data_IF_281724750117
#
_entry.id   IF_281724750117
#
_cell.length_a   1.000
_cell.length_b   1.000
_cell.length_c   1.000
_cell.angle_alpha   90.00
_cell.angle_beta   90.00
_cell.angle_gamma   90.00
#
_symmetry.space_group_name_H-M   'P 1'
#
loop_
_entity.id
_entity.type
_entity.pdbx_description
1 polymer ?
#
# COMPACT_ATOMS: atom_id res chain seq x y z
N UNK A 1 49.20 -12.14 -57.80
CA UNK A 1 49.62 -10.54 -57.76
C UNK A 1 48.54 -9.88 -58.41
N UNK A 2 48.32 -8.72 -57.98
CA UNK A 2 47.67 -7.64 -58.23
C UNK A 2 47.17 -6.91 -56.94
N UNK A 3 47.59 -6.15 -56.54
CA UNK A 3 47.52 -5.83 -55.07
C UNK A 3 46.43 -4.41 -56.20
N UNK A 4 45.44 -3.33 -54.98
CA UNK A 4 44.92 -2.22 -55.13
C UNK A 4 44.73 -1.84 -53.96
N UNK A 5 44.39 -0.69 -54.24
CA UNK A 5 45.15 0.51 -52.68
C UNK A 5 43.22 0.66 -51.93
N UNK A 6 43.19 1.13 -50.54
CA UNK A 6 42.28 1.12 -49.65
C UNK A 6 41.56 2.71 -49.91
N UNK A 7 40.02 2.13 -49.89
CA UNK A 7 39.69 3.42 -50.35
C UNK A 7 39.24 4.08 -48.54
N UNK A 8 39.44 5.42 -48.33
CA UNK A 8 39.19 6.25 -47.48
C UNK A 8 37.94 6.53 -47.15
N UNK A 9 37.02 6.52 -45.80
CA UNK A 9 36.02 6.46 -45.88
C UNK A 9 35.69 8.03 -44.96
N UNK A 10 35.19 9.04 -45.14
CA UNK A 10 35.01 10.55 -44.59
C UNK A 10 34.25 10.35 -43.80
N UNK A 11 34.71 10.71 -42.54
CA UNK A 11 33.26 11.15 -41.43
C UNK A 11 32.64 12.39 -41.86
N UNK A 12 31.29 12.59 -41.47
CA UNK A 12 30.32 13.64 -41.28
C UNK A 12 31.10 15.29 -40.29
N UNK A 13 30.40 15.98 -40.73
CA UNK A 13 30.93 16.91 -40.01
C UNK A 13 29.96 17.40 -38.45
N UNK A 14 30.34 17.90 -37.74
CA UNK A 14 30.20 18.07 -36.40
C UNK A 14 29.25 19.57 -36.39
N UNK A 15 27.55 19.26 -36.08
CA UNK A 15 26.65 20.43 -35.68
C UNK A 15 27.21 20.51 -34.60
N UNK A 16 27.22 21.86 -34.75
CA UNK A 16 26.89 23.32 -33.73
C UNK A 16 25.70 23.20 -32.73
N UNK A 17 25.64 22.96 -31.80
CA UNK A 17 24.98 23.60 -30.70
C UNK A 17 24.44 24.98 -30.86
N UNK A 18 23.04 25.27 -30.87
CA UNK A 18 22.53 26.90 -30.79
C UNK A 18 22.78 27.33 -29.14
N UNK A 19 23.15 28.42 -29.00
CA UNK A 19 23.06 29.02 -27.40
C UNK A 19 21.89 29.91 -27.48
N UNK A 20 21.81 29.47 -25.73
CA UNK A 20 20.22 29.83 -25.44
C UNK A 20 20.28 31.37 -25.30
N UNK A 21 18.91 32.34 -25.45
CA UNK A 21 18.75 33.53 -24.99
C UNK A 21 18.49 33.49 -23.64
N UNK A 22 19.02 34.58 -23.14
CA UNK A 22 18.50 35.32 -21.63
C UNK A 22 17.04 35.82 -21.97
N UNK A 23 16.69 35.29 -20.82
CA UNK A 23 15.37 35.96 -20.05
C UNK A 23 15.26 36.71 -18.55
N UNK A 24 15.78 38.09 -18.39
CA UNK A 24 15.56 38.55 -17.43
C UNK A 24 13.96 38.99 -17.52
N UNK A 25 13.70 39.53 -16.36
CA UNK A 25 12.57 40.46 -15.73
C UNK A 25 11.20 39.32 -15.80
N UNK A 26 10.84 38.37 -14.55
CA UNK A 26 9.82 38.86 -13.52
C UNK A 26 10.34 38.90 -12.29
N UNK A 27 9.31 40.13 -11.63
CA UNK A 27 9.46 40.74 -10.52
C UNK A 27 9.36 40.49 -9.07
N UNK A 28 9.99 40.63 -7.98
CA UNK A 28 10.18 39.72 -6.82
C UNK A 28 8.40 40.42 -6.06
N UNK A 29 7.75 39.45 -5.57
CA UNK A 29 6.56 39.72 -4.48
C UNK A 29 7.08 39.28 -3.18
N UNK A 30 7.37 39.90 -1.95
CA UNK A 30 7.36 39.26 -0.82
C UNK A 30 6.18 38.27 -0.37
N UNK A 31 6.12 37.32 0.65
CA UNK A 31 5.15 36.44 1.39
C UNK A 31 4.49 37.06 2.05
N UNK A 32 3.23 36.91 1.86
CA UNK A 32 1.87 37.29 2.57
C UNK A 32 1.53 35.91 3.69
N UNK A 33 1.91 36.33 4.58
CA UNK A 33 1.57 35.11 5.79
C UNK A 33 0.47 35.53 6.15
N UNK A 34 -0.54 34.48 5.91
CA UNK A 34 -2.10 34.32 6.25
C UNK A 34 -2.21 33.16 7.45
N UNK A 35 -1.80 33.03 8.63
CA UNK A 35 -2.14 32.16 9.92
C UNK A 35 -3.69 32.44 9.17
N UNK A 36 -4.71 30.96 8.84
CA UNK A 36 -5.82 29.65 9.09
C UNK A 36 -5.76 28.73 8.83
N UNK A 37 -5.76 27.96 10.06
CA UNK A 37 -5.89 26.56 9.71
C UNK A 37 -7.28 26.26 9.06
N UNK A 38 -8.15 25.85 8.26
CA UNK A 38 -9.94 25.43 7.90
C UNK A 38 -9.79 24.37 8.83
N UNK A 39 -10.98 24.63 9.73
CA UNK A 39 -11.60 23.85 10.59
C UNK A 39 -12.20 22.75 9.56
N UNK A 40 -11.93 21.68 9.70
CA UNK A 40 -12.81 20.20 9.15
C UNK A 40 -14.04 20.15 9.71
N UNK A 41 -15.21 20.42 9.36
CA UNK A 41 -16.70 20.28 9.63
C UNK A 41 -16.52 18.67 9.37
N UNK A 42 -16.50 18.20 10.24
CA UNK A 42 -16.91 16.58 10.34
C UNK A 42 -18.11 17.03 9.50
N UNK A 43 -18.48 16.22 8.38
CA UNK A 43 -20.39 16.16 8.46
C UNK A 43 -20.33 14.77 8.70
N UNK A 44 -21.76 15.23 9.69
CA UNK A 44 -22.33 14.14 10.66
C UNK A 44 -23.34 13.35 9.52
N UNK A 45 -23.02 12.58 9.18
CA UNK A 45 -23.88 10.68 8.31
C UNK A 45 -25.18 10.58 9.44
N UNK A 46 -26.32 11.57 8.90
CA UNK A 46 -27.65 10.72 9.86
C UNK A 46 -27.77 9.71 9.28
N UNK A 47 -27.82 8.42 10.13
CA UNK A 47 -28.60 7.11 9.47
C UNK A 47 -30.02 7.42 10.13
N UNK A 48 -30.74 7.42 9.06
CA UNK A 48 -32.27 7.25 9.70
C UNK A 48 -32.59 6.25 9.44
N UNK A 49 -33.37 5.74 10.58
CA UNK A 49 -33.94 4.69 11.66
C UNK A 49 -35.19 4.43 10.66
N UNK A 50 -35.58 3.59 9.74
CA UNK A 50 -36.58 2.96 9.22
C UNK A 50 -37.42 2.53 10.45
N UNK A 51 -38.74 2.78 10.80
CA UNK A 51 -39.28 1.99 11.82
C UNK A 51 -40.79 1.30 10.93
N UNK A 52 -40.74 0.03 11.16
CA UNK A 52 -42.38 -0.06 10.73
C UNK A 52 -42.85 -1.33 11.42
N UNK A 53 -43.92 -1.41 12.00
CA UNK A 53 -44.27 -2.62 12.72
C UNK A 53 -44.90 -3.28 11.63
N UNK A 54 -45.28 -4.49 12.31
CA UNK A 54 -46.10 -5.32 11.88
C UNK A 54 -46.17 -7.21 12.77
N UNK A 55 -47.07 -7.55 13.28
CA UNK A 55 -47.00 -8.40 14.17
C UNK A 55 -47.28 -10.30 13.72
N UNK A 56 -46.42 -11.07 13.92
CA UNK A 56 -47.38 -12.12 13.86
C UNK A 56 -46.88 -13.55 14.30
N UNK A 57 -47.02 -14.63 14.98
CA UNK A 57 -46.52 -15.57 15.91
C UNK A 57 -45.68 -16.27 15.51
N UNK A 58 -44.42 -16.81 16.56
CA UNK A 58 -44.12 -17.99 16.71
C UNK A 58 -43.73 -19.02 15.80
N UNK A 59 -42.67 -19.45 15.57
CA UNK A 59 -41.99 -21.59 14.90
C UNK A 59 -40.56 -20.77 15.85
N UNK A 60 -40.53 -22.17 16.91
CA UNK A 60 -39.46 -22.05 17.66
C UNK A 60 -38.03 -22.86 16.55
N UNK A 61 -37.18 -21.33 16.34
CA UNK A 61 -35.67 -22.20 15.78
C UNK A 61 -34.44 -21.76 16.91
N UNK A 62 -34.14 -22.74 17.42
CA UNK A 62 -32.67 -23.04 18.17
C UNK A 62 -31.45 -22.03 17.36
N UNK A 63 -31.70 -20.56 17.46
CA UNK A 63 -31.11 -19.80 16.70
C UNK A 63 -29.63 -20.31 17.64
N UNK A 64 -28.35 -20.64 16.72
CA UNK A 64 -26.75 -20.86 17.52
C UNK A 64 -26.75 -19.42 17.70
N UNK A 65 -26.30 -18.66 19.00
CA UNK A 65 -25.61 -17.25 18.78
C UNK A 65 -24.94 -16.87 17.80
N UNK A 66 -25.40 -16.10 16.57
CA UNK A 66 -24.46 -15.12 16.05
C UNK A 66 -23.03 -14.37 17.01
N UNK A 67 -22.12 -14.80 16.75
CA UNK A 67 -21.32 -13.63 17.29
C UNK A 67 -21.32 -12.59 16.53
N UNK A 68 -22.03 -11.77 16.71
CA UNK A 68 -21.66 -10.75 16.26
C UNK A 68 -20.85 -9.64 16.82
N UNK A 69 -19.16 -9.33 16.41
CA UNK A 69 -18.46 -8.56 16.77
C UNK A 69 -18.78 -7.30 16.13
N UNK A 70 -19.86 -6.79 17.00
CA UNK A 70 -19.82 -5.03 16.59
C UNK A 70 -18.60 -4.32 16.95
N UNK A 71 -17.72 -4.29 16.06
CA UNK A 71 -16.57 -3.85 16.19
C UNK A 71 -16.91 -1.95 16.91
N UNK A 72 -16.46 -1.56 17.88
CA UNK A 72 -16.59 -0.39 17.89
C UNK A 72 -15.69 0.87 17.32
N UNK A 73 -16.43 2.11 17.57
CA UNK A 73 -15.37 3.15 17.20
C UNK A 73 -13.98 2.83 18.11
N UNK A 74 -13.89 2.56 19.02
CA UNK A 74 -12.56 2.42 20.13
C UNK A 74 -11.78 1.55 19.76
N UNK A 75 -12.18 0.48 18.95
CA UNK A 75 -11.63 -0.74 18.25
C UNK A 75 -10.84 -0.51 17.25
N UNK A 76 -11.24 0.08 16.08
CA UNK A 76 -11.01 1.17 15.11
C UNK A 76 -10.09 1.72 15.36
N UNK A 77 -10.13 2.89 16.34
CA UNK A 77 -9.10 3.78 17.08
C UNK A 77 -7.87 2.62 17.23
N UNK A 78 -7.70 1.72 17.69
CA UNK A 78 -6.54 1.06 19.02
C UNK A 78 -6.23 0.22 17.32
N UNK A 79 -6.75 -0.51 16.36
CA UNK A 79 -6.44 -0.76 15.41
C UNK A 79 -5.57 0.14 14.74
N UNK A 80 -6.46 1.44 14.35
CA UNK A 80 -4.93 2.29 13.86
C UNK A 80 -4.05 2.87 14.15
N UNK A 81 -3.95 2.79 15.37
CA UNK A 81 -2.90 2.87 16.58
C UNK A 81 -1.82 2.38 16.44
N UNK A 82 -2.64 0.47 16.08
CA UNK A 82 -0.88 -0.07 15.73
C UNK A 82 -0.75 -0.04 14.52
N UNK A 83 -1.25 0.30 13.47
CA UNK A 83 -0.92 0.28 12.38
C UNK A 83 -0.11 1.79 12.36
N UNK A 84 -0.19 2.61 13.40
CA UNK A 84 0.67 3.69 13.05
C UNK A 84 2.40 3.53 12.74
N UNK A 85 3.17 1.93 13.34
CA UNK A 85 4.28 1.48 13.63
C UNK A 85 4.38 1.08 12.06
N UNK A 86 3.85 1.57 11.38
CA UNK A 86 4.52 0.96 9.47
C UNK A 86 5.16 2.19 9.39
N UNK A 87 4.44 3.52 9.76
CA UNK A 87 4.96 4.74 9.60
C UNK A 87 6.50 5.13 10.36
N UNK A 88 6.85 4.80 11.18
CA UNK A 88 7.85 4.64 12.16
C UNK A 88 9.22 3.70 11.72
N UNK A 89 8.63 2.44 11.38
CA UNK A 89 9.34 1.16 11.00
C UNK A 89 9.81 1.20 9.12
N UNK A 90 11.16 2.04 9.70
CA UNK A 90 12.02 1.53 8.35
C UNK A 90 12.19 0.05 7.85
N UNK A 91 11.83 0.53 6.19
CA UNK A 91 12.34 -1.08 5.43
C UNK A 91 13.89 -1.13 5.55
N UNK A 92 14.01 -1.94 6.19
CA UNK A 92 15.49 -2.78 6.58
C UNK A 92 15.97 -3.18 5.31
N UNK A 93 15.99 -3.59 3.68
CA UNK A 93 16.84 -3.84 2.77
C UNK A 93 17.52 -2.10 2.62
N UNK A 94 17.00 -1.56 2.28
CA UNK A 94 17.33 -0.14 2.84
C UNK A 94 18.94 0.57 3.39
N UNK A 95 18.15 0.06 5.35
CA UNK A 95 19.14 0.32 6.18
C UNK A 95 20.64 -0.96 6.29
N UNK A 96 20.03 -2.04 5.11
CA UNK A 96 20.86 -2.97 5.37
C UNK A 96 22.12 -2.33 4.35
N UNK A 97 21.48 -1.37 3.09
CA UNK A 97 22.48 -1.24 1.79
C UNK A 97 23.19 0.30 2.54
N UNK A 98 22.74 0.66 3.58
CA UNK A 98 23.22 1.91 4.40
C UNK A 98 23.18 3.13 4.12
N UNK A 99 21.58 3.11 2.75
CA UNK A 99 20.91 4.55 2.33
C UNK A 99 20.24 4.96 3.64
N UNK A 100 20.73 6.75 3.75
CA UNK A 100 20.35 7.16 4.29
C UNK A 100 18.91 7.66 4.31
N UNK A 101 18.27 7.67 5.44
CA UNK A 101 16.55 8.47 5.30
C UNK A 101 15.76 7.09 4.61
N UNK A 102 15.84 5.89 5.10
CA UNK A 102 15.28 5.07 4.27
C UNK A 102 13.63 5.30 4.09
N UNK A 103 12.73 4.94 3.68
CA UNK A 103 11.50 4.57 3.40
C UNK A 103 10.46 3.85 4.63
N UNK A 104 9.81 4.81 4.87
CA UNK A 104 8.87 3.53 5.98
C UNK A 104 7.80 2.33 5.47
N UNK A 105 7.58 1.10 5.89
CA UNK A 105 6.49 0.11 5.27
C UNK A 105 5.39 1.37 4.98
N UNK A 106 5.02 2.08 5.87
CA UNK A 106 4.10 2.74 5.04
C UNK A 106 3.91 3.68 3.59
N UNK A 107 5.39 4.31 3.71
CA UNK A 107 5.63 4.96 2.69
C UNK A 107 5.89 3.93 0.94
N UNK A 108 6.31 2.50 1.52
CA UNK A 108 6.23 1.58 0.07
C UNK A 108 4.57 0.93 -0.16
N UNK A 109 3.97 0.90 1.25
CA UNK A 109 2.29 0.60 0.72
C UNK A 109 1.92 1.67 0.13
N UNK A 110 1.98 3.06 0.58
CA UNK A 110 1.20 3.96 -0.07
C UNK A 110 1.01 3.79 -1.79
N UNK A 111 3.05 4.03 -1.79
CA UNK A 111 3.23 3.72 -3.35
C UNK A 111 2.41 2.52 -4.71
N UNK A 112 2.55 1.79 -3.87
CA UNK A 112 2.22 0.08 -4.19
C UNK A 112 0.80 0.49 -4.72
N UNK A 113 0.06 0.73 -3.86
CA UNK A 113 -1.81 1.41 -3.48
C UNK A 113 -1.69 2.43 -5.05
N UNK A 114 -1.19 3.53 -4.78
CA UNK A 114 -1.09 4.45 -5.99
C UNK A 114 -0.66 3.65 -7.46
N UNK A 115 0.19 2.60 -7.35
CA UNK A 115 0.23 1.81 -8.89
C UNK A 115 -0.67 0.93 -9.05
N UNK A 116 -1.42 0.12 -8.10
CA UNK A 116 -2.32 -0.42 -8.33
C UNK A 116 -3.92 0.21 -8.69
N UNK A 117 -3.88 1.78 -8.07
CA UNK A 117 -4.62 2.61 -8.86
C UNK A 117 -4.55 3.09 -10.30
N UNK A 118 -3.14 2.92 -10.86
CA UNK A 118 -3.01 4.33 -11.90
C UNK A 118 -2.59 2.86 -13.04
N UNK A 119 -2.93 1.36 -13.02
CA UNK A 119 -2.58 0.47 -13.65
C UNK A 119 -3.74 0.66 -14.62
N UNK A 120 -2.95 0.41 -16.18
CA UNK A 120 -4.15 0.79 -17.32
C UNK A 120 -5.05 -1.20 -16.57
N UNK A 121 -5.89 -0.98 -17.54
CA UNK A 121 -7.15 -2.32 -17.49
C UNK A 121 -6.37 -3.17 -17.73
N UNK A 122 -6.19 -4.21 -17.13
CA UNK A 122 -5.94 -5.76 -17.38
C UNK A 122 -6.94 -6.72 -17.40
N UNK A 123 -7.11 -7.36 -18.31
CA UNK A 123 -8.84 -8.57 -18.37
C UNK A 123 -8.27 -9.23 -17.08
N UNK A 124 -9.10 -9.24 -16.54
CA UNK A 124 -9.57 -10.03 -15.54
C UNK A 124 -9.24 -10.00 -14.41
N UNK A 125 -8.50 -8.84 -14.05
CA UNK A 125 -7.95 -8.04 -13.29
C UNK A 125 -8.94 -7.22 -12.65
N UNK A 126 -9.30 -7.11 -11.05
CA UNK A 126 -9.91 -6.37 -10.45
C UNK A 126 -9.27 -5.06 -9.54
N UNK A 127 -9.08 -3.74 -9.78
CA UNK A 127 -8.30 -2.69 -9.72
C UNK A 127 -8.37 -2.61 -8.01
N UNK A 128 -9.83 -3.01 -7.83
CA UNK A 128 -9.97 -2.25 -6.52
C UNK A 128 -9.56 -3.37 -5.30
N UNK A 129 -9.36 -4.84 -5.93
CA UNK A 129 -9.15 -5.84 -5.48
C UNK A 129 -7.60 -5.74 -5.11
N UNK A 130 -6.79 -4.97 -6.05
CA UNK A 130 -5.32 -5.29 -6.32
C UNK A 130 -4.91 -3.55 -4.92
N UNK A 131 -5.59 -2.72 -5.09
CA UNK A 131 -5.91 -1.78 -3.99
C UNK A 131 -5.83 -2.05 -2.78
N UNK A 132 -6.84 -2.80 -2.62
CA UNK A 132 -7.05 -3.19 -1.57
C UNK A 132 -5.99 -4.38 -0.35
N UNK A 133 -4.99 -5.40 -1.49
CA UNK A 133 -3.91 -5.81 -1.24
C UNK A 133 -2.94 -5.17 -1.15
N UNK A 134 -2.68 -4.39 -1.85
CA UNK A 134 -1.40 -3.28 -1.25
C UNK A 134 -1.43 -2.88 -0.12
N UNK A 135 -2.55 -2.23 0.38
CA UNK A 135 -2.78 -1.85 1.68
C UNK A 135 -2.56 -2.71 2.68
N UNK A 136 -2.83 -3.76 2.71
CA UNK A 136 -2.58 -4.73 4.00
C UNK A 136 -1.24 -5.94 4.08
N UNK A 137 -0.72 -6.08 2.56
CA UNK A 137 -0.23 -6.98 2.76
C UNK A 137 1.26 -7.15 3.20
N UNK A 138 1.56 -5.55 4.06
CA UNK A 138 3.18 -6.03 4.54
C UNK A 138 3.02 -5.30 6.12
N UNK A 139 0.82 -5.44 6.41
CA UNK A 139 0.43 -4.54 7.61
C UNK A 139 0.84 -5.70 8.84
N UNK A 140 0.81 -7.00 8.61
CA UNK A 140 1.76 -7.37 10.12
C UNK A 140 2.78 -7.02 10.38
N UNK A 141 4.13 -6.16 9.56
CA UNK A 141 5.26 -5.61 9.61
C UNK A 141 5.13 -4.61 11.02
N UNK A 142 3.68 -4.07 10.93
CA UNK A 142 3.35 -3.42 12.43
C UNK A 142 3.85 -3.98 13.84
N UNK A 143 3.89 -5.30 13.69
CA UNK A 143 4.34 -6.00 14.81
C UNK A 143 5.73 -6.65 14.62
N UNK A 144 5.64 -7.31 13.64
CA UNK A 144 7.08 -8.17 13.14
C UNK A 144 7.96 -7.68 13.46
N UNK A 145 8.19 -6.60 12.39
CA UNK A 145 9.13 -5.71 11.77
C UNK A 145 9.41 -6.32 10.53
N UNK A 146 10.00 -5.35 9.68
CA UNK A 146 10.73 -5.60 8.31
C UNK A 146 11.97 -6.71 8.20
N UNK A 147 11.18 -8.18 8.00
CA UNK A 147 12.29 -9.14 7.83
C UNK A 147 12.43 -9.65 6.91
N UNK A 148 13.89 -9.69 6.66
CA UNK A 148 14.94 -9.16 5.05
C UNK A 148 15.17 -10.85 5.14
N UNK A 149 15.89 -11.05 3.51
CA UNK A 149 16.49 -12.44 3.48
C UNK A 149 18.05 -12.62 4.09
N UNK A 150 18.44 -11.36 4.47
CA UNK A 150 19.79 -11.46 5.44
C UNK A 150 19.62 -11.55 6.93
N UNK A 151 18.43 -11.80 7.34
CA UNK A 151 17.45 -11.98 8.29
C UNK A 151 18.33 -13.82 8.99
N UNK A 152 17.82 -14.09 7.89
CA UNK A 152 17.82 -16.23 7.98
C UNK A 152 16.50 -16.61 8.56
N UNK A 153 15.60 -15.81 9.17
CA UNK A 153 14.69 -16.21 9.07
C UNK A 153 14.01 -17.23 8.33
N UNK A 154 13.75 -18.85 8.38
CA UNK A 154 12.94 -19.43 7.19
C UNK A 154 11.62 -18.79 6.59
N UNK A 155 11.61 -19.27 5.42
CA UNK A 155 10.12 -18.34 4.89
C UNK A 155 8.56 -18.90 5.67
N UNK A 156 8.91 -20.27 6.18
CA UNK A 156 7.81 -20.62 7.14
C UNK A 156 7.39 -20.10 8.49
N UNK A 157 8.77 -19.72 8.90
CA UNK A 157 8.54 -19.04 10.18
C UNK A 157 8.53 -18.09 10.00
N UNK A 158 8.49 -17.08 8.89
CA UNK A 158 8.15 -15.29 9.02
C UNK A 158 6.69 -15.47 8.62
N UNK A 159 6.17 -16.34 7.84
CA UNK A 159 4.48 -16.48 7.80
C UNK A 159 3.88 -16.35 8.76
N UNK A 160 4.34 -18.00 9.47
CA UNK A 160 3.70 -17.90 10.71
C UNK A 160 3.83 -17.33 12.16
N UNK A 161 4.99 -16.28 12.07
CA UNK A 161 4.86 -14.84 13.19
C UNK A 161 4.45 -13.83 12.61
N UNK A 162 3.66 -13.33 11.09
CA UNK A 162 3.41 -12.65 10.41
C UNK A 162 1.40 -12.82 10.67
N UNK A 163 1.36 -14.06 10.11
CA UNK A 163 -0.05 -14.75 10.57
C UNK A 163 -0.87 -14.40 11.59
N UNK A 164 0.11 -15.07 13.09
CA UNK A 164 -0.09 -14.62 14.46
C UNK A 164 -0.35 -12.91 14.89
N UNK A 165 0.77 -12.60 14.39
CA UNK A 165 0.58 -10.55 14.42
C UNK A 165 -1.00 -10.33 13.47
N UNK A 166 -1.25 -10.73 12.37
CA UNK A 166 -2.31 -10.67 11.58
C UNK A 166 -3.60 -11.08 12.82
N UNK A 167 -3.36 -11.81 13.22
CA UNK A 167 -4.56 -12.63 14.18
C UNK A 167 -5.06 -11.42 15.17
N UNK A 168 -3.75 -11.26 15.89
CA UNK A 168 -3.78 -10.47 17.53
C UNK A 168 -4.56 -8.83 16.59
N UNK A 169 -3.77 -8.24 15.39
CA UNK A 169 -4.46 -7.16 14.97
C UNK A 169 -5.91 -6.92 14.69
N UNK A 170 -6.69 -8.26 14.10
CA UNK A 170 -7.97 -8.42 13.95
C UNK A 170 -8.79 -8.93 15.26
N UNK A 171 -7.79 -9.19 15.96
CA UNK A 171 -8.77 -9.23 17.41
C UNK A 171 -8.75 -7.94 17.48
N UNK A 172 -7.74 -7.29 17.81
CA UNK A 172 -7.90 -5.61 18.15
C UNK A 172 -8.95 -4.93 17.64
N UNK A 173 -8.92 -5.18 16.47
CA UNK A 173 -10.00 -4.33 15.52
C UNK A 173 -11.75 -4.51 16.20
N UNK A 174 -11.98 -5.92 16.79
CA UNK A 174 -13.06 -6.07 17.17
C UNK A 174 -13.84 -7.18 16.00
N UNK A 175 -12.81 -7.84 15.29
CA UNK A 175 -13.11 -9.27 14.63
C UNK A 175 -14.41 -8.58 13.52
N UNK A 176 -15.29 -9.99 13.02
CA UNK A 176 -16.37 -9.79 11.82
C UNK A 176 -15.85 -9.51 10.58
N UNK A 177 -16.94 -9.38 9.70
CA UNK A 177 -16.62 -9.37 8.58
C UNK A 177 -15.05 -8.83 7.83
N UNK A 178 -14.95 -6.95 8.24
CA UNK A 178 -14.13 -6.31 7.93
C UNK A 178 -12.73 -7.33 8.98
N UNK A 179 -12.31 -7.89 10.19
CA UNK A 179 -10.69 -8.59 10.32
C UNK A 179 -11.05 -9.56 9.09
N UNK A 180 -11.79 -10.45 8.67
CA UNK A 180 -11.88 -11.77 7.80
C UNK A 180 -11.34 -11.05 6.36
N UNK A 181 -11.67 -9.96 5.89
CA UNK A 181 -11.42 -9.33 4.56
C UNK A 181 -9.75 -9.12 4.74
N UNK A 182 -9.52 -8.45 5.70
CA UNK A 182 -8.02 -8.32 6.00
C UNK A 182 -7.04 -9.63 5.56
N UNK A 183 -7.66 -10.20 6.59
CA UNK A 183 -7.18 -12.22 6.54
C UNK A 183 -7.04 -12.56 5.18
N UNK A 184 -7.82 -12.21 4.49
CA UNK A 184 -8.53 -12.96 3.29
C UNK A 184 -7.10 -12.25 2.42
N UNK A 185 -7.30 -11.06 2.11
CA UNK A 185 -6.22 -10.62 1.62
C UNK A 185 -5.05 -10.86 1.94
N UNK A 186 -4.64 -10.75 3.08
CA UNK A 186 -3.27 -11.00 2.91
C UNK A 186 -2.67 -12.11 2.35
N UNK A 187 -3.70 -13.49 3.17
CA UNK A 187 -3.31 -15.01 2.37
C UNK A 187 -3.66 -14.99 0.87
N UNK A 188 -4.38 -13.84 0.07
CA UNK A 188 -4.61 -14.04 -0.94
C UNK A 188 -3.26 -13.74 -1.49
N UNK A 189 -2.37 -12.49 -1.01
CA UNK A 189 -1.03 -12.20 -1.01
C UNK A 189 -0.06 -13.65 -0.65
N UNK A 190 0.10 -13.53 0.64
CA UNK A 190 0.86 -14.83 0.72
C UNK A 190 0.86 -16.01 0.03
N UNK A 191 -0.01 -16.47 -0.52
CA UNK A 191 -0.20 -17.62 -1.60
C UNK A 191 -0.02 -17.42 -2.93
N UNK A 192 0.13 -16.15 -3.35
CA UNK A 192 -0.20 -15.65 -4.77
C UNK A 192 -0.96 -16.64 -5.93
N UNK A 193 -2.61 -16.21 -4.76
CA UNK A 193 -3.52 -17.84 -5.24
C UNK A 193 -4.35 -16.53 -6.35
N UNK A 194 -4.15 -15.56 -6.40
CA UNK A 194 -4.94 -14.49 -7.62
C UNK A 194 -4.14 -14.13 -8.46
N UNK A 195 -4.75 -13.48 -9.66
CA UNK A 195 -4.14 -12.19 -10.51
C UNK A 195 -4.00 -11.09 -10.06
N UNK A 196 -4.36 -10.34 -9.13
CA UNK A 196 -4.34 -9.58 -8.21
C UNK A 196 -3.28 -9.65 -7.38
N UNK A 197 -3.22 -10.96 -6.95
CA UNK A 197 -1.87 -11.00 -5.81
C UNK A 197 -0.72 -10.85 -6.53
N UNK A 198 -0.58 -11.84 -7.74
CA UNK A 198 0.56 -11.81 -8.52
C UNK A 198 0.77 -10.37 -9.32
N UNK A 199 0.09 -9.50 -9.28
CA UNK A 199 0.19 -8.27 -10.05
C UNK A 199 0.87 -7.36 -8.72
N UNK A 200 0.71 -6.69 -7.44
CA UNK A 200 0.68 -6.38 -6.47
C UNK A 200 2.41 -7.34 -6.08
N UNK A 201 2.35 -8.50 -6.03
CA UNK A 201 3.94 -9.08 -5.58
C UNK A 201 5.00 -8.12 -7.10
N UNK A 202 4.60 -8.17 -8.22
CA UNK A 202 5.36 -7.51 -9.11
C UNK A 202 5.48 -6.01 -8.89
N UNK A 203 4.24 -5.03 -8.52
CA UNK A 203 4.87 -4.18 -8.02
C UNK A 203 5.41 -3.84 -6.98
N UNK A 204 5.35 -4.67 -6.11
CA UNK A 204 6.01 -4.55 -4.71
C UNK A 204 7.91 -4.94 -5.41
N UNK A 205 8.16 -5.83 -5.85
CA UNK A 205 9.44 -6.09 -6.48
C UNK A 205 10.26 -4.43 -7.21
N UNK A 206 9.36 -4.03 -8.00
CA UNK A 206 9.37 -2.90 -8.23
C UNK A 206 9.91 -1.65 -7.38
N UNK A 207 9.19 -1.59 -6.42
CA UNK A 207 9.04 -1.07 -5.31
C UNK A 207 10.43 -1.33 -4.64
N UNK A 208 10.95 -2.42 -4.59
CA UNK A 208 11.82 -3.28 -2.79
C UNK A 208 12.89 -3.46 -4.06
N UNK A 209 12.90 -3.48 -5.03
CA UNK A 209 14.76 -3.29 -5.74
C UNK A 209 15.89 -2.03 -4.87
N UNK A 210 16.46 -2.58 -4.24
CA UNK A 210 17.79 -2.09 -3.54
C UNK A 210 18.10 -3.69 -3.37
#
# INVERSE_FOLDING_TARGET
MTVNAPTHCTLPPIRTLPTRPSLSFFKRRQPIFLNEAPNPRIVLVRCDKLNSDGLGPMRSVVETESVSGNSSASSAIDFLTLCHRLKTTKRKGWINHGIKGPESIADHMYRMSLMALIVGDLPGVNRERCIKIAIVHDIAEAIVGDITPSDGVPKQEKSRMEQAALNEMCEVLGGGMRAEEIKELWAEYENNASLEANLVKDFDKVCGEI
#
